data_IF_981967216106
#
_entry.id   IF_981967216106
#
_cell.length_a   1.000
_cell.length_b   1.000
_cell.length_c   1.000
_cell.angle_alpha   90.00
_cell.angle_beta   90.00
_cell.angle_gamma   90.00
#
_symmetry.space_group_name_H-M   'P 1'
#
loop_
_entity.id
_entity.type
_entity.pdbx_description
1 polymer ?
#
# COMPACT_ATOMS: atom_id res chain seq x y z
N UNK A 1 47.06 -17.62 -12.21
CA UNK A 1 46.18 -17.80 -13.41
C UNK A 1 45.02 -19.01 -12.67
N UNK A 2 43.41 -18.29 -12.23
CA UNK A 2 42.54 -19.40 -11.76
C UNK A 2 41.79 -19.10 -12.22
N UNK A 3 41.34 -20.26 -13.06
CA UNK A 3 40.53 -20.41 -14.27
C UNK A 3 39.03 -20.91 -13.45
N UNK A 4 37.93 -19.62 -13.54
CA UNK A 4 36.36 -19.83 -13.24
C UNK A 4 35.52 -20.99 -13.35
N UNK A 5 34.68 -21.37 -13.00
CA UNK A 5 33.48 -22.45 -13.45
C UNK A 5 32.73 -21.81 -14.29
N UNK A 6 32.11 -22.00 -15.76
CA UNK A 6 31.05 -21.73 -16.40
C UNK A 6 29.86 -22.67 -15.69
N UNK A 7 28.94 -22.28 -14.98
CA UNK A 7 27.89 -22.76 -14.81
C UNK A 7 26.98 -22.26 -16.36
N UNK A 8 26.85 -23.40 -16.43
CA UNK A 8 25.81 -23.65 -17.95
C UNK A 8 24.06 -23.89 -17.60
N UNK A 9 23.62 -23.01 -17.49
CA UNK A 9 21.71 -22.79 -17.50
C UNK A 9 20.94 -24.11 -18.40
N UNK A 10 20.60 -25.33 -18.01
CA UNK A 10 20.23 -26.42 -19.15
C UNK A 10 18.26 -25.41 -19.27
N UNK A 11 18.08 -26.06 -21.04
CA UNK A 11 16.80 -25.37 -21.46
C UNK A 11 15.76 -25.96 -20.78
N UNK A 12 15.00 -25.07 -20.51
CA UNK A 12 13.48 -25.27 -20.05
C UNK A 12 12.23 -24.98 -20.93
N UNK A 13 12.43 -26.80 -22.32
CA UNK A 13 11.41 -26.32 -22.76
C UNK A 13 10.32 -27.68 -23.03
N UNK A 14 9.26 -27.38 -22.54
CA UNK A 14 8.66 -28.09 -22.41
C UNK A 14 7.02 -28.28 -21.80
N UNK A 15 5.81 -27.40 -22.18
CA UNK A 15 4.37 -27.56 -21.60
C UNK A 15 3.85 -28.40 -22.26
N UNK A 16 3.04 -29.43 -21.30
CA UNK A 16 1.96 -30.34 -21.89
C UNK A 16 1.04 -29.41 -22.05
N UNK A 17 0.31 -29.81 -23.02
CA UNK A 17 -1.62 -29.65 -23.32
C UNK A 17 -1.99 -30.28 -22.62
N UNK A 18 -3.02 -29.74 -21.99
CA UNK A 18 -4.63 -30.38 -21.59
C UNK A 18 -5.69 -30.47 -22.26
N UNK A 19 -6.09 -31.28 -22.48
CA UNK A 19 -7.28 -31.40 -23.27
C UNK A 19 -8.82 -31.64 -22.50
N UNK A 20 -9.45 -30.83 -24.05
CA UNK A 20 -10.73 -30.47 -23.71
C UNK A 20 -11.69 -31.63 -23.26
N UNK A 21 -12.44 -31.86 -21.93
CA UNK A 21 -13.46 -33.01 -21.85
C UNK A 21 -14.60 -32.12 -21.75
N UNK A 22 -15.60 -31.91 -22.34
CA UNK A 22 -17.20 -31.68 -22.35
C UNK A 22 -17.86 -33.16 -21.74
N UNK A 23 -18.71 -33.04 -21.18
CA UNK A 23 -20.05 -33.54 -20.95
C UNK A 23 -21.19 -33.09 -19.47
N UNK A 24 -22.10 -32.94 -19.30
CA UNK A 24 -22.86 -32.65 -18.41
C UNK A 24 -23.62 -33.51 -17.59
N UNK A 25 -23.72 -32.74 -16.45
CA UNK A 25 -24.62 -33.79 -15.76
C UNK A 25 -25.98 -33.56 -14.70
N UNK A 26 -26.94 -32.81 -15.61
CA UNK A 26 -28.26 -32.44 -14.69
C UNK A 26 -28.46 -33.02 -13.40
N UNK A 27 -28.65 -32.46 -12.28
CA UNK A 27 -29.19 -32.44 -10.74
C UNK A 27 -30.29 -31.73 -10.70
N UNK A 28 -31.57 -32.37 -10.83
CA UNK A 28 -32.81 -31.61 -10.13
C UNK A 28 -32.74 -31.92 -8.51
N UNK A 29 -33.60 -31.29 -7.38
CA UNK A 29 -33.82 -32.01 -6.70
C UNK A 29 -34.75 -30.99 -5.92
N UNK A 30 -36.09 -31.26 -5.95
CA UNK A 30 -37.14 -30.35 -5.29
C UNK A 30 -36.51 -30.51 -4.06
N UNK A 31 -36.82 -29.33 -3.26
CA UNK A 31 -36.64 -28.88 -1.39
C UNK A 31 -38.00 -28.65 -1.69
N UNK A 32 -38.75 -29.04 -1.01
CA UNK A 32 -39.92 -28.45 -0.44
C UNK A 32 -40.09 -28.54 0.98
N UNK A 33 -39.90 -26.98 1.72
CA UNK A 33 -40.45 -27.08 3.40
C UNK A 33 -41.56 -26.64 3.39
N UNK A 34 -42.17 -27.61 3.86
CA UNK A 34 -43.82 -26.61 4.76
C UNK A 34 -43.70 -26.67 5.91
N UNK A 35 -43.53 -25.25 6.87
CA UNK A 35 -43.88 -25.87 8.09
C UNK A 35 -44.68 -24.41 8.54
N UNK A 36 -45.77 -24.52 8.72
CA UNK A 36 -47.07 -23.61 9.68
C UNK A 36 -46.55 -23.61 11.02
N UNK A 37 -46.74 -22.37 11.52
CA UNK A 37 -47.07 -22.32 13.01
C UNK A 37 -46.16 -21.35 13.57
N UNK A 38 -46.51 -20.24 14.54
CA UNK A 38 -47.54 -19.97 15.13
C UNK A 38 -47.86 -18.62 16.44
N UNK A 39 -47.86 -17.45 16.13
CA UNK A 39 -48.04 -16.70 16.78
C UNK A 39 -47.54 -17.24 18.96
N UNK A 40 -46.81 -16.99 19.31
CA UNK A 40 -47.02 -16.31 20.92
C UNK A 40 -45.97 -14.77 21.32
N UNK A 41 -46.87 -13.86 21.20
CA UNK A 41 -46.24 -12.38 21.61
C UNK A 41 -45.49 -12.76 23.32
N UNK A 42 -44.16 -11.93 23.33
CA UNK A 42 -44.06 -11.34 24.43
C UNK A 42 -42.93 -9.95 24.55
N UNK A 43 -43.92 -9.35 24.89
CA UNK A 43 -43.75 -7.78 25.14
C UNK A 43 -42.25 -7.69 25.84
N UNK A 44 -41.31 -7.62 25.46
CA UNK A 44 -40.40 -7.03 26.38
C UNK A 44 -39.66 -5.25 26.24
N UNK A 45 -38.99 -5.02 27.64
CA UNK A 45 -38.40 -3.87 27.76
C UNK A 45 -37.46 -3.20 26.76
N UNK A 46 -38.27 -1.82 26.11
CA UNK A 46 -36.60 -1.34 25.95
C UNK A 46 -35.58 -0.68 27.13
N UNK A 47 -35.37 -1.44 26.49
CA UNK A 47 -33.71 -1.07 27.77
C UNK A 47 -32.80 0.13 26.47
N UNK A 48 -33.19 1.35 26.45
CA UNK A 48 -32.25 2.16 25.46
C UNK A 48 -30.97 2.17 26.03
N UNK A 49 -30.11 1.58 25.46
CA UNK A 49 -28.90 1.12 25.46
C UNK A 49 -28.01 2.50 24.53
N UNK A 50 -28.34 4.09 25.01
CA UNK A 50 -27.71 5.44 24.42
C UNK A 50 -26.24 4.27 24.24
N UNK A 51 -25.63 3.93 23.08
CA UNK A 51 -24.59 4.18 22.45
C UNK A 51 -24.06 5.44 22.00
N UNK A 52 -23.21 5.83 22.79
CA UNK A 52 -22.31 7.05 23.14
C UNK A 52 -21.43 7.19 22.08
N UNK A 53 -21.97 7.40 20.60
CA UNK A 53 -20.42 7.48 19.36
C UNK A 53 -20.12 8.71 19.68
N UNK A 54 -18.97 8.57 20.60
CA UNK A 54 -18.00 9.26 21.01
C UNK A 54 -17.36 9.70 19.32
N UNK A 55 -17.24 10.54 19.16
CA UNK A 55 -16.65 10.90 17.53
C UNK A 55 -15.25 11.50 18.49
N UNK A 56 -14.53 10.46 18.22
CA UNK A 56 -13.22 10.64 17.93
C UNK A 56 -12.66 11.52 17.07
N UNK A 57 -12.66 12.94 17.33
CA UNK A 57 -12.32 14.05 16.58
C UNK A 57 -10.59 13.83 17.04
N UNK A 58 -10.23 13.22 16.69
CA UNK A 58 -8.58 13.23 16.54
C UNK A 58 -8.20 14.42 15.43
N UNK A 59 -7.94 15.77 15.87
CA UNK A 59 -8.08 16.80 15.72
C UNK A 59 -6.06 16.46 15.79
N UNK A 60 -5.15 15.74 15.24
CA UNK A 60 -4.17 15.97 14.83
C UNK A 60 -3.93 16.96 13.73
N UNK A 61 -3.86 18.40 14.36
CA UNK A 61 -3.29 19.61 13.81
C UNK A 61 -1.72 19.62 13.96
N UNK A 62 -1.30 18.29 13.47
CA UNK A 62 0.09 18.98 13.18
C UNK A 62 0.17 19.68 12.06
N UNK A 63 0.01 21.07 11.40
CA UNK A 63 0.51 21.29 10.80
C UNK A 63 1.99 20.80 10.29
N UNK A 64 1.65 19.94 9.41
CA UNK A 64 3.31 19.19 8.64
C UNK A 64 3.18 20.28 7.53
N UNK A 65 4.23 20.95 7.86
CA UNK A 65 4.98 22.22 7.06
C UNK A 65 5.49 21.45 5.97
N UNK A 66 4.51 20.79 4.75
CA UNK A 66 5.22 20.32 4.00
C UNK A 66 5.35 21.40 2.87
N UNK A 67 7.25 21.07 3.21
CA UNK A 67 8.23 22.50 2.44
C UNK A 67 7.40 22.19 0.90
N UNK A 68 6.62 23.71 0.49
CA UNK A 68 5.78 23.50 -0.86
C UNK A 68 6.70 22.82 -2.25
N UNK A 69 6.29 21.67 -2.21
CA UNK A 69 7.41 21.14 -3.16
C UNK A 69 7.67 22.48 -4.37
N UNK A 70 7.05 23.00 -4.53
CA UNK A 70 6.91 24.40 -6.06
C UNK A 70 8.32 24.94 -5.42
N UNK A 71 8.56 25.01 -4.11
CA UNK A 71 9.76 25.41 -4.21
C UNK A 71 11.12 25.15 -4.13
N UNK A 72 10.48 23.66 -4.09
CA UNK A 72 11.80 22.76 -4.43
C UNK A 72 12.17 22.36 -5.58
N UNK A 73 10.97 22.68 -6.64
CA UNK A 73 10.90 22.50 -8.10
C UNK A 73 11.60 23.20 -9.08
N UNK A 74 11.61 24.71 -8.33
CA UNK A 74 12.49 25.65 -8.78
C UNK A 74 13.43 25.68 -8.97
N UNK A 75 14.08 25.21 -7.57
CA UNK A 75 15.55 25.14 -8.00
C UNK A 75 16.10 24.49 -8.62
N UNK A 76 15.51 23.29 -9.45
CA UNK A 76 16.18 22.14 -9.99
C UNK A 76 15.59 22.39 -11.68
N UNK A 77 16.56 23.15 -12.36
CA UNK A 77 16.50 23.99 -13.52
C UNK A 77 17.34 23.30 -14.35
N UNK A 78 18.45 22.53 -14.06
CA UNK A 78 19.38 21.97 -15.03
C UNK A 78 19.60 20.31 -14.42
N UNK A 79 20.13 19.35 -15.40
CA UNK A 79 20.89 18.17 -15.43
C UNK A 79 21.58 18.14 -13.91
N UNK A 80 22.46 18.43 -14.08
CA UNK A 80 23.55 19.06 -12.64
C UNK A 80 22.23 19.37 -11.11
N UNK A 81 21.27 20.04 -10.95
CA UNK A 81 21.32 20.46 -9.96
C UNK A 81 20.26 18.81 -9.50
N UNK A 82 19.31 18.13 -10.81
CA UNK A 82 18.65 16.68 -10.66
C UNK A 82 19.70 15.89 -10.53
N UNK A 83 21.01 16.03 -10.67
CA UNK A 83 21.52 14.74 -10.34
C UNK A 83 22.30 14.73 -8.91
N UNK A 84 21.98 15.95 -8.86
CA UNK A 84 22.42 16.55 -7.11
C UNK A 84 21.53 16.16 -6.18
N UNK A 85 20.05 16.31 -6.80
CA UNK A 85 19.36 15.75 -5.70
C UNK A 85 18.84 14.52 -5.91
N UNK A 86 19.20 13.60 -6.97
CA UNK A 86 19.27 12.32 -6.39
C UNK A 86 20.25 11.98 -5.83
N UNK A 87 21.69 12.65 -5.45
CA UNK A 87 22.31 11.86 -4.60
C UNK A 87 22.60 12.53 -3.18
N UNK A 88 21.96 13.72 -3.40
CA UNK A 88 21.82 14.25 -1.61
C UNK A 88 20.39 13.80 -1.11
N UNK A 89 19.53 13.80 -2.05
CA UNK A 89 17.94 13.63 -1.07
C UNK A 89 17.61 12.36 -1.62
N UNK A 90 18.01 11.35 -2.62
CA UNK A 90 17.98 9.91 -2.56
C UNK A 90 18.80 9.65 -2.06
N UNK A 91 19.79 9.88 -1.63
CA UNK A 91 20.74 8.99 -0.83
C UNK A 91 21.36 7.93 -2.43
N UNK A 92 21.79 8.99 -3.43
CA UNK A 92 22.31 8.04 -4.21
C UNK A 92 21.33 6.62 -4.97
N UNK A 93 20.41 6.09 -4.02
CA UNK A 93 19.66 4.88 -4.67
C UNK A 93 19.14 4.46 -5.65
N UNK A 94 19.24 5.58 -6.72
CA UNK A 94 18.87 5.49 -8.25
C UNK A 94 19.61 6.45 -8.65
N UNK A 95 20.31 6.55 -10.02
CA UNK A 95 20.88 7.50 -10.46
C UNK A 95 19.96 8.03 -12.28
N UNK A 96 20.02 8.94 -12.52
CA UNK A 96 19.74 9.02 -14.08
C UNK A 96 21.17 8.73 -15.03
N UNK A 97 20.31 7.74 -15.95
CA UNK A 97 20.81 7.16 -17.49
C UNK A 97 20.63 7.71 -18.44
N UNK A 98 19.74 8.60 -18.98
CA UNK A 98 18.86 9.32 -20.01
C UNK A 98 19.36 10.29 -19.96
N UNK A 99 19.33 11.19 -21.02
CA UNK A 99 19.12 12.68 -21.03
C UNK A 99 18.27 13.52 -20.44
N UNK A 100 18.70 14.28 -19.69
CA UNK A 100 17.67 15.49 -18.92
C UNK A 100 16.93 16.19 -19.83
N UNK A 101 15.44 16.42 -19.70
CA UNK A 101 14.53 16.55 -21.23
C UNK A 101 13.50 17.67 -20.25
N UNK A 102 14.25 18.17 -19.24
CA UNK A 102 13.32 19.04 -18.18
C UNK A 102 12.29 18.16 -17.25
N UNK A 103 11.64 18.72 -15.93
CA UNK A 103 11.05 18.45 -14.90
C UNK A 103 10.05 17.16 -15.32
N UNK A 104 9.24 17.75 -16.50
CA UNK A 104 7.58 16.83 -17.23
C UNK A 104 8.14 15.95 -17.74
N UNK A 105 9.45 15.47 -18.09
CA UNK A 105 9.48 14.72 -19.30
C UNK A 105 9.81 13.32 -18.89
N UNK A 106 9.28 12.23 -19.21
CA UNK A 106 10.02 11.09 -19.07
C UNK A 106 11.88 10.66 -19.10
N UNK A 107 12.40 10.48 -17.93
CA UNK A 107 13.85 10.83 -17.91
C UNK A 107 14.23 9.26 -17.48
N UNK A 108 15.22 8.36 -18.09
CA UNK A 108 15.88 7.08 -18.30
C UNK A 108 16.52 7.26 -16.58
N UNK A 109 16.16 6.17 -15.39
CA UNK A 109 17.09 5.94 -14.46
C UNK A 109 17.00 4.44 -14.34
N UNK A 110 18.35 4.30 -13.03
CA UNK A 110 18.67 2.92 -12.94
C UNK A 110 18.67 2.94 -11.47
N UNK A 111 18.04 1.83 -10.64
CA UNK A 111 18.68 1.39 -9.58
C UNK A 111 19.65 1.27 -8.96
N UNK A 112 20.47 1.78 -8.49
CA UNK A 112 22.34 1.67 -7.76
C UNK A 112 22.16 0.59 -6.77
N UNK A 113 21.16 0.11 -6.19
CA UNK A 113 20.80 -1.35 -5.48
C UNK A 113 21.16 -3.01 -6.33
N UNK A 114 22.87 -3.39 -6.35
CA UNK A 114 23.60 -4.30 -6.93
C UNK A 114 22.44 -5.49 -7.41
N UNK A 115 21.66 -6.43 -6.90
CA UNK A 115 20.80 -6.67 -6.51
C UNK A 115 19.98 -6.98 -7.60
N UNK A 116 19.47 -5.04 -7.68
CA UNK A 116 18.09 -5.16 -8.76
C UNK A 116 18.45 -4.58 -9.88
N UNK A 117 19.17 -3.14 -9.82
CA UNK A 117 19.76 -2.54 -11.30
C UNK A 117 18.36 -2.15 -11.95
N UNK A 118 17.24 -2.54 -11.93
CA UNK A 118 16.16 -2.11 -12.78
C UNK A 118 16.43 -0.77 -13.41
N UNK A 119 15.84 -0.48 -14.37
CA UNK A 119 15.75 0.82 -15.41
C UNK A 119 14.09 1.10 -15.59
N UNK A 120 13.94 2.82 -15.07
CA UNK A 120 12.66 2.81 -15.54
C UNK A 120 12.52 4.31 -15.22
N UNK A 121 11.77 5.15 -16.32
CA UNK A 121 11.26 6.03 -16.93
C UNK A 121 10.62 7.12 -16.09
N UNK A 122 10.36 7.49 -15.26
CA UNK A 122 9.85 8.56 -14.61
C UNK A 122 10.29 9.70 -14.79
N UNK A 123 9.01 11.22 -14.67
CA UNK A 123 9.40 12.16 -14.69
C UNK A 123 9.93 12.71 -13.47
N UNK A 124 11.15 13.87 -13.56
CA UNK A 124 11.42 14.09 -12.37
C UNK A 124 10.77 14.81 -11.58
N UNK A 125 9.62 15.37 -11.91
CA UNK A 125 8.70 16.38 -11.16
C UNK A 125 8.13 14.95 -9.99
N UNK A 126 7.69 13.55 -10.77
CA UNK A 126 7.32 12.81 -9.98
C UNK A 126 8.09 12.23 -8.94
N UNK A 127 9.33 12.28 -9.34
CA UNK A 127 10.28 12.13 -8.33
C UNK A 127 10.81 12.86 -7.35
N UNK A 128 10.85 14.31 -7.38
CA UNK A 128 10.73 15.28 -6.38
C UNK A 128 9.34 15.73 -5.54
N UNK A 129 8.21 15.38 -6.38
CA UNK A 129 6.98 16.05 -5.65
C UNK A 129 6.50 14.93 -4.67
N UNK A 130 7.31 13.60 -4.69
CA UNK A 130 6.97 12.54 -3.86
C UNK A 130 8.71 12.12 -2.91
N UNK A 131 7.91 12.34 -1.76
CA UNK A 131 9.36 11.74 -0.71
C UNK A 131 9.34 10.54 -1.10
N UNK A 132 8.09 9.72 -1.20
CA UNK A 132 8.68 8.45 -1.19
C UNK A 132 8.50 7.47 -2.50
N UNK A 133 8.59 8.12 -3.46
CA UNK A 133 9.34 7.67 -4.74
C UNK A 133 10.82 7.07 -4.95
N UNK A 134 10.52 5.76 -5.06
CA UNK A 134 12.04 5.16 -5.41
C UNK A 134 11.73 3.82 -6.05
N UNK A 135 12.99 3.55 -6.58
CA UNK A 135 12.69 1.77 -7.53
C UNK A 135 12.06 1.04 -7.53
N UNK A 136 10.63 0.84 -8.59
CA UNK A 136 9.90 0.16 -8.18
C UNK A 136 9.60 -1.33 -7.63
N UNK A 137 11.07 -1.89 -8.55
CA UNK A 137 11.21 -3.03 -7.93
C UNK A 137 11.88 -3.35 -6.63
N UNK A 138 12.46 -2.40 -5.91
CA UNK A 138 12.60 -2.69 -5.01
C UNK A 138 11.26 -2.35 -3.52
N UNK A 139 10.97 -1.74 -3.95
CA UNK A 139 9.62 -1.35 -3.32
C UNK A 139 9.03 -2.14 -3.22
N UNK A 140 8.56 -2.45 -4.40
CA UNK A 140 7.18 -3.84 -4.80
C UNK A 140 7.57 -4.51 -4.43
N UNK A 141 9.04 -5.45 -4.42
CA UNK A 141 9.52 -6.68 -3.92
C UNK A 141 9.35 -7.09 -2.54
N UNK A 142 9.61 -6.03 -1.26
CA UNK A 142 9.32 -5.68 -0.38
C UNK A 142 7.45 -6.02 0.35
N UNK A 143 6.74 -5.57 -0.81
CA UNK A 143 5.70 -5.88 -0.16
C UNK A 143 5.02 -7.10 -0.38
N UNK A 144 5.23 -7.78 0.06
CA UNK A 144 5.16 -9.27 -0.43
C UNK A 144 6.16 -10.21 0.65
N UNK A 145 7.33 -9.50 1.04
CA UNK A 145 8.23 -10.23 1.70
C UNK A 145 9.24 -9.36 2.91
N UNK A 146 8.93 -9.67 4.20
CA UNK A 146 9.11 -8.68 5.27
C UNK A 146 10.70 -9.73 5.59
N UNK A 147 11.36 -10.69 5.42
CA UNK A 147 12.23 -11.22 5.53
C UNK A 147 13.34 -10.52 4.41
N UNK A 148 13.09 -9.59 3.99
CA UNK A 148 13.58 -8.46 2.91
C UNK A 148 14.39 -7.94 3.36
N UNK A 149 14.37 -7.51 4.33
CA UNK A 149 14.68 -6.29 5.28
C UNK A 149 15.66 -6.70 5.72
N UNK A 150 15.89 -7.80 6.46
CA UNK A 150 17.32 -8.23 6.53
C UNK A 150 18.04 -8.56 5.69
N UNK A 151 18.20 -7.99 4.76
CA UNK A 151 19.05 -8.14 3.71
C UNK A 151 20.17 -6.57 4.30
N UNK A 152 21.16 -6.56 4.15
CA UNK A 152 21.52 -4.76 4.55
C UNK A 152 21.81 -4.39 3.08
N UNK A 153 21.68 -4.80 1.89
CA UNK A 153 21.17 -4.05 1.02
C UNK A 153 20.08 -3.59 0.69
N UNK A 154 18.64 -3.91 0.95
CA UNK A 154 17.62 -3.61 0.72
C UNK A 154 17.01 -2.99 2.20
N UNK A 155 17.51 -2.75 3.82
CA UNK A 155 16.70 -2.48 4.81
C UNK A 155 16.74 -1.34 4.83
N UNK A 156 17.13 -0.63 3.61
CA UNK A 156 17.19 1.22 3.69
C UNK A 156 15.27 1.50 2.61
N UNK A 157 14.62 0.22 2.01
CA UNK A 157 13.54 0.04 1.74
C UNK A 157 12.36 -0.17 2.89
N UNK A 158 12.74 -0.27 4.04
CA UNK A 158 12.38 -0.33 5.41
C UNK A 158 11.45 0.73 5.38
N UNK A 159 12.44 1.75 5.34
CA UNK A 159 12.25 3.00 5.89
C UNK A 159 11.38 4.52 5.00
N UNK A 160 10.86 3.73 3.41
CA UNK A 160 9.85 4.28 2.81
C UNK A 160 8.78 4.11 3.17
N UNK A 161 8.72 5.73 3.24
CA UNK A 161 6.90 6.06 3.64
C UNK A 161 5.95 5.22 3.02
N UNK A 162 5.10 4.79 3.59
CA UNK A 162 3.71 3.90 3.17
C UNK A 162 2.56 3.94 4.15
N UNK A 163 1.57 4.15 3.71
CA UNK A 163 0.20 4.15 4.21
C UNK A 163 -0.36 2.83 3.65
N UNK A 164 -0.79 2.82 5.22
CA UNK A 164 -1.81 1.32 5.67
C UNK A 164 -3.40 1.97 5.74
N UNK A 165 -4.23 0.99 4.88
CA UNK A 165 -5.28 1.69 4.81
C UNK A 165 -6.59 0.89 5.54
N UNK A 166 -7.89 1.12 5.83
CA UNK A 166 -8.96 0.34 6.27
C UNK A 166 -9.89 1.12 5.42
N UNK A 167 -10.82 0.42 4.57
CA UNK A 167 -12.31 0.85 3.68
C UNK A 167 -13.36 0.33 4.16
N UNK A 168 -14.54 0.60 4.52
CA UNK A 168 -15.70 -0.14 4.24
C UNK A 168 -16.31 0.20 3.52
N UNK A 169 -16.65 -1.31 2.52
CA UNK A 169 -16.78 -1.17 1.42
C UNK A 169 -18.50 -1.65 1.30
N UNK A 170 -19.77 -1.77 0.58
CA UNK A 170 -20.40 -2.22 0.25
C UNK A 170 -20.32 -2.95 -1.14
N UNK A 171 -21.03 -4.31 -0.94
CA UNK A 171 -21.00 -5.16 -2.06
C UNK A 171 -22.10 -4.86 -2.98
N UNK A 172 -22.51 -4.87 -4.00
CA UNK A 172 -23.75 -3.98 -4.82
C UNK A 172 -24.26 -5.31 -4.86
N UNK A 173 -23.71 -6.18 -5.14
CA UNK A 173 -24.68 -7.82 -5.67
C UNK A 173 -25.25 -8.37 -4.35
N UNK A 174 -24.47 -8.58 -3.90
CA UNK A 174 -25.21 -9.43 -2.45
C UNK A 174 -25.62 -8.43 -1.13
N UNK A 175 -25.08 -7.37 -0.98
CA UNK A 175 -25.86 -6.42 -0.53
C UNK A 175 -24.86 -5.87 0.91
N UNK A 176 -23.90 -7.19 1.19
CA UNK A 176 -23.24 -6.98 2.42
C UNK A 176 -22.30 -6.23 2.62
N UNK A 177 -21.76 -5.70 3.77
CA UNK A 177 -20.78 -4.44 4.11
C UNK A 177 -19.80 -5.62 4.01
N UNK A 178 -18.33 -4.95 3.69
CA UNK A 178 -17.39 -5.81 3.82
C UNK A 178 -16.17 -4.70 4.21
N UNK A 179 -14.98 -5.15 4.61
CA UNK A 179 -14.14 -4.62 5.16
C UNK A 179 -12.93 -4.67 3.75
N UNK A 180 -12.34 -3.76 3.34
CA UNK A 180 -11.10 -3.77 2.52
C UNK A 180 -9.95 -2.86 3.11
N UNK A 181 -8.65 -3.60 3.47
CA UNK A 181 -7.50 -3.10 3.78
C UNK A 181 -6.32 -3.24 3.39
N UNK A 182 -5.51 -2.83 3.23
CA UNK A 182 -4.14 -3.20 2.11
C UNK A 182 -3.52 -1.59 2.60
N UNK A 183 -2.40 -1.44 1.32
CA UNK A 183 -1.31 -0.60 1.51
C UNK A 183 -1.08 0.05 0.46
N UNK A 184 -0.47 1.57 0.59
CA UNK A 184 -0.28 2.06 -0.64
C UNK A 184 0.72 2.81 -0.70
N UNK A 185 1.21 3.23 -1.55
CA UNK A 185 2.42 3.81 -1.01
C UNK A 185 1.95 5.62 -1.29
N UNK A 186 0.91 6.29 -1.86
CA UNK A 186 0.45 7.59 -1.49
C UNK A 186 -0.06 7.88 -0.57
N UNK A 187 0.38 9.11 0.06
CA UNK A 187 0.17 9.48 1.00
C UNK A 187 -1.04 9.37 1.42
N UNK A 188 -1.93 9.96 0.65
CA UNK A 188 -3.74 9.71 0.56
C UNK A 188 -4.01 8.51 0.08
N UNK A 189 -4.72 7.97 0.97
CA UNK A 189 -5.33 6.51 1.00
C UNK A 189 -6.30 6.48 0.20
N UNK A 190 -6.96 7.66 -0.25
CA UNK A 190 -8.02 7.98 -1.15
C UNK A 190 -8.11 8.03 -2.58
N UNK A 191 -6.35 8.49 -3.08
CA UNK A 191 -6.10 8.46 -4.02
C UNK A 191 -5.73 6.96 -4.99
N UNK A 192 -6.04 5.80 -4.16
CA UNK A 192 -5.62 4.37 -4.36
C UNK A 192 -6.43 4.15 -5.26
N UNK A 193 -7.67 4.42 -5.33
CA UNK A 193 -8.86 4.29 -5.89
C UNK A 193 -9.26 5.36 -6.63
N UNK A 194 -10.32 5.08 -7.68
CA UNK A 194 -10.85 6.03 -8.74
C UNK A 194 -12.11 6.48 -7.85
N UNK A 195 -12.20 7.69 -8.05
CA UNK A 195 -13.42 8.55 -7.73
C UNK A 195 -15.00 7.59 -8.11
N UNK A 196 -14.46 7.35 -9.33
CA UNK A 196 -15.96 6.04 -9.64
C UNK A 196 -15.98 5.09 -8.39
N UNK A 197 -14.91 4.25 -8.51
CA UNK A 197 -15.01 2.97 -7.07
C UNK A 197 -15.30 3.75 -5.89
N UNK A 198 -14.80 4.52 -5.46
CA UNK A 198 -14.98 5.23 -4.11
C UNK A 198 -16.53 5.31 -3.98
N UNK A 199 -17.01 6.20 -4.96
CA UNK A 199 -18.54 6.08 -5.16
C UNK A 199 -19.56 4.91 -5.55
N UNK A 200 -18.93 4.56 -6.42
CA UNK A 200 -19.72 2.69 -7.12
C UNK A 200 -20.03 2.27 -5.63
N UNK A 201 -19.14 1.91 -4.99
CA UNK A 201 -18.93 0.68 -3.56
C UNK A 201 -19.43 1.38 -2.63
N UNK A 202 -19.84 2.52 -2.71
CA UNK A 202 -19.96 3.24 -1.03
C UNK A 202 -18.65 3.17 -0.20
N UNK A 203 -16.99 3.97 -0.43
CA UNK A 203 -16.49 2.97 -0.08
C UNK A 203 -16.09 4.42 1.16
N UNK A 204 -16.30 4.02 2.75
CA UNK A 204 -15.85 4.70 3.44
C UNK A 204 -14.66 4.38 4.34
N UNK A 205 -13.28 5.51 3.95
CA UNK A 205 -12.34 5.28 5.01
C UNK A 205 -12.69 5.56 6.42
N UNK A 206 -12.08 4.27 6.89
CA UNK A 206 -12.19 3.88 8.55
C UNK A 206 -10.77 4.33 8.76
N UNK A 207 -9.58 4.11 8.56
CA UNK A 207 -8.87 4.24 8.90
C UNK A 207 -7.68 4.07 7.57
N UNK A 208 -6.60 5.57 8.13
CA UNK A 208 -5.62 5.87 7.72
C UNK A 208 -4.27 5.91 8.35
N UNK A 209 -2.97 5.45 8.23
CA UNK A 209 -1.82 5.14 8.78
C UNK A 209 -0.58 5.18 8.11
N UNK A 210 0.30 6.25 8.44
CA UNK A 210 1.17 6.70 7.70
C UNK A 210 2.72 6.35 8.47
N UNK A 211 3.32 5.52 7.89
CA UNK A 211 4.57 4.92 8.54
C UNK A 211 5.65 4.66 7.54
N UNK A 212 6.49 3.93 8.24
CA UNK A 212 7.63 3.04 7.64
C UNK A 212 7.05 1.97 6.83
N UNK A 213 7.54 1.51 5.84
CA UNK A 213 7.10 0.22 4.82
C UNK A 213 7.19 -1.06 5.76
N UNK A 214 8.36 -1.12 6.80
CA UNK A 214 8.09 -2.46 7.75
C UNK A 214 6.93 -2.27 8.34
N UNK A 215 6.86 -1.36 9.63
CA UNK A 215 5.59 -1.27 10.05
C UNK A 215 4.19 -1.63 9.46
N UNK A 216 3.86 -1.03 8.31
CA UNK A 216 2.51 -1.24 7.42
C UNK A 216 2.94 -2.55 6.84
N UNK A 217 3.95 -2.74 6.66
CA UNK A 217 3.70 -4.75 6.30
C UNK A 217 3.37 -5.34 6.94
N UNK A 218 4.08 -5.33 8.45
CA UNK A 218 3.69 -5.75 9.74
C UNK A 218 1.99 -5.83 9.83
N UNK A 219 1.67 -4.53 9.76
CA UNK A 219 -0.12 -4.36 10.24
C UNK A 219 -0.92 -5.13 9.14
N UNK A 220 -0.50 -4.99 7.67
CA UNK A 220 -0.95 -5.90 6.86
C UNK A 220 -1.28 -7.25 7.00
N UNK A 221 0.19 -7.63 6.92
CA UNK A 221 0.31 -9.09 7.22
C UNK A 221 -0.48 -9.40 8.45
N UNK A 222 -0.45 -8.99 10.08
CA UNK A 222 -1.25 -9.44 10.97
C UNK A 222 -2.70 -9.88 10.59
N UNK A 223 -3.11 -8.72 9.60
CA UNK A 223 -4.39 -8.77 9.28
C UNK A 223 -4.58 -9.99 8.35
N UNK A 224 -4.15 -10.24 7.55
CA UNK A 224 -3.87 -11.55 6.59
C UNK A 224 -4.05 -12.66 7.31
N UNK A 225 -2.91 -12.81 8.28
CA UNK A 225 -3.01 -13.59 9.13
C UNK A 225 -4.45 -14.07 10.10
N UNK A 226 -4.91 -12.91 10.56
CA UNK A 226 -5.87 -13.11 11.36
C UNK A 226 -7.40 -13.32 10.61
N UNK A 227 -7.34 -13.33 9.45
CA UNK A 227 -8.49 -13.46 8.52
C UNK A 227 -8.56 -14.82 7.78
N UNK A 228 -7.04 -14.79 7.98
CA UNK A 228 -7.03 -16.42 7.13
C UNK A 228 -7.39 -17.62 8.16
N UNK A 229 -6.74 -17.19 9.63
CA UNK A 229 -7.23 -18.09 10.36
C UNK A 229 -8.31 -18.36 11.23
N UNK A 230 -9.42 -17.01 10.80
CA UNK A 230 -10.74 -17.04 10.97
C UNK A 230 -11.69 -17.36 9.73
N UNK A 231 -11.36 -18.01 8.98
CA UNK A 231 -12.34 -17.64 7.60
C UNK A 231 -12.78 -16.63 7.19
N UNK A 232 -12.41 -15.50 7.26
CA UNK A 232 -12.98 -13.98 7.37
C UNK A 232 -13.02 -13.75 5.33
N UNK A 233 -12.58 -13.83 4.72
CA UNK A 233 -11.62 -13.69 3.84
C UNK A 233 -13.14 -13.72 2.82
N UNK A 234 -13.49 -12.67 2.22
CA UNK A 234 -14.94 -12.72 1.44
C UNK A 234 -14.43 -12.20 -0.08
N UNK A 235 -14.88 -12.68 -1.54
CA UNK A 235 -14.84 -12.42 -2.63
C UNK A 235 -15.71 -11.68 -3.00
N UNK A 236 -15.10 -10.55 -3.57
CA UNK A 236 -16.03 -9.37 -4.06
C UNK A 236 -17.29 -10.03 -5.01
N UNK A 237 -17.89 -9.35 -5.25
CA UNK A 237 -18.82 -9.78 -6.75
C UNK A 237 -18.62 -9.28 -7.72
N UNK A 238 -18.15 -8.32 -7.89
CA UNK A 238 -17.81 -7.67 -9.24
C UNK A 238 -16.16 -8.07 -9.65
N UNK A 239 -15.98 -8.86 -10.56
CA UNK A 239 -14.98 -9.49 -10.62
C UNK A 239 -13.70 -8.22 -11.45
N UNK A 240 -14.48 -6.89 -11.68
CA UNK A 240 -13.42 -6.20 -12.44
C UNK A 240 -12.50 -5.06 -10.99
N UNK A 241 -13.35 -5.24 -9.58
CA UNK A 241 -13.29 -4.75 -8.75
C UNK A 241 -11.41 -4.79 -8.42
N UNK A 242 -11.00 -3.81 -7.97
CA UNK A 242 -9.28 -4.02 -7.37
C UNK A 242 -9.44 -4.48 -5.95
N UNK A 243 -8.73 -5.69 -6.34
CA UNK A 243 -8.67 -6.37 -4.74
C UNK A 243 -9.56 -6.99 -4.35
N UNK A 244 -10.14 -8.23 -5.54
CA UNK A 244 -11.76 -9.12 -5.54
C UNK A 244 -11.48 -10.18 -4.43
N UNK A 245 -10.12 -10.57 -3.49
CA UNK A 245 -9.84 -11.27 -2.94
C UNK A 245 -9.22 -10.78 -1.75
N UNK A 246 -9.23 -9.52 -1.35
CA UNK A 246 -8.40 -8.93 -0.48
C UNK A 246 -9.95 -8.11 -0.05
N UNK A 247 -11.11 -8.68 0.73
CA UNK A 247 -11.94 -8.23 1.11
C UNK A 247 -12.34 -9.01 2.34
N UNK A 248 -12.61 -8.69 4.04
CA UNK A 248 -13.16 -9.51 5.22
C UNK A 248 -14.18 -9.23 5.40
N UNK A 249 -15.04 -10.41 6.02
CA UNK A 249 -16.27 -9.95 6.68
C UNK A 249 -16.17 -10.03 8.11
N UNK A 250 -16.28 -8.96 8.71
CA UNK A 250 -15.97 -8.29 9.88
C UNK A 250 -17.31 -8.14 10.89
N UNK A 251 -17.81 -8.41 12.06
CA UNK A 251 -18.40 -7.88 12.80
C UNK A 251 -17.91 -6.96 13.35
N UNK A 252 -19.16 -5.91 13.91
CA UNK A 252 -18.41 -4.56 14.61
C UNK A 252 -17.16 -4.53 15.86
N UNK A 253 -17.44 -5.30 16.88
CA UNK A 253 -16.75 -5.64 17.75
C UNK A 253 -15.14 -5.93 17.52
N UNK A 254 -14.74 -7.19 16.39
CA UNK A 254 -13.88 -7.81 15.95
C UNK A 254 -13.11 -6.16 14.92
N UNK A 255 -14.18 -5.52 13.98
CA UNK A 255 -13.38 -4.21 13.30
C UNK A 255 -12.88 -3.51 14.19
N UNK A 256 -13.44 -3.14 15.55
CA UNK A 256 -12.51 -2.59 16.54
C UNK A 256 -11.54 -2.94 17.10
N UNK A 257 -11.20 -4.19 17.29
CA UNK A 257 -9.90 -4.87 17.87
C UNK A 257 -8.94 -4.61 17.09
N UNK A 258 -9.13 -4.93 15.45
CA UNK A 258 -8.44 -4.97 14.66
C UNK A 258 -7.53 -3.82 13.94
N UNK A 259 -8.69 -2.24 14.35
CA UNK A 259 -8.31 -0.76 14.36
C UNK A 259 -7.56 -0.51 15.44
N UNK A 260 -8.21 -1.04 16.77
CA UNK A 260 -7.28 -0.62 17.80
C UNK A 260 -5.57 -1.10 17.47
N UNK A 261 -5.33 -2.17 17.20
CA UNK A 261 -4.16 -3.20 16.93
C UNK A 261 -3.16 -2.19 16.57
N UNK A 262 -4.14 -2.08 15.15
CA UNK A 262 -3.43 -1.11 14.33
C UNK A 262 -2.79 0.33 14.83
N UNK A 263 -3.22 0.95 15.20
CA UNK A 263 -3.34 2.13 16.07
C UNK A 263 -1.72 1.77 16.98
N UNK A 264 -2.32 1.00 17.51
CA UNK A 264 -0.77 0.96 19.19
C UNK A 264 -0.32 0.16 18.04
N UNK A 265 0.38 -0.39 17.24
CA UNK A 265 1.52 -1.17 16.52
C UNK A 265 2.10 0.37 15.67
N UNK A 266 1.30 1.11 15.28
CA UNK A 266 1.58 2.32 14.57
C UNK A 266 2.52 3.79 15.61
N UNK A 267 1.74 3.29 16.71
CA UNK A 267 2.04 4.42 17.45
C UNK A 267 3.68 3.98 18.41
N UNK A 268 3.77 3.01 18.19
CA UNK A 268 5.32 2.24 18.71
C UNK A 268 6.39 2.80 17.52
N UNK A 269 5.94 2.88 16.72
CA UNK A 269 6.58 3.42 15.31
C UNK A 269 6.79 4.93 15.08
N UNK A 270 6.44 5.96 15.95
CA UNK A 270 5.76 6.74 15.62
C UNK A 270 7.09 7.56 15.22
N UNK A 271 7.98 7.70 16.72
CA UNK A 271 9.35 8.52 16.96
C UNK A 271 10.18 8.07 15.77
N UNK A 272 10.32 6.87 15.51
CA UNK A 272 11.14 6.64 14.83
C UNK A 272 10.94 7.29 13.07
N UNK A 273 9.64 7.42 12.58
CA UNK A 273 9.21 8.03 11.59
C UNK A 273 9.52 9.22 11.75
N UNK A 274 8.58 9.76 12.47
CA UNK A 274 9.15 11.31 12.81
C UNK A 274 10.83 11.61 12.47
N UNK A 275 11.57 11.30 12.98
CA UNK A 275 12.96 11.12 12.72
C UNK A 275 13.58 10.64 11.87
N UNK A 276 13.01 9.98 10.89
CA UNK A 276 13.76 9.71 9.03
C UNK A 276 12.87 11.02 8.34
N UNK A 277 11.52 12.29 8.97
CA UNK A 277 11.18 12.54 8.36
C UNK A 277 12.08 14.15 8.58
N UNK A 278 12.61 14.37 9.85
CA UNK A 278 13.72 15.03 10.26
C UNK A 278 14.93 14.90 9.51
N UNK A 279 15.17 13.66 9.04
CA UNK A 279 16.71 13.75 8.24
C UNK A 279 16.39 13.68 6.79
N UNK A 280 14.88 13.59 5.89
CA UNK A 280 14.66 13.54 4.74
C UNK A 280 14.80 15.71 4.53
N UNK A 281 13.98 16.03 5.80
CA UNK A 281 14.13 17.63 5.42
C UNK A 281 15.94 18.06 5.46
N UNK A 282 16.51 17.53 6.46
CA UNK A 282 17.77 17.77 6.50
C UNK A 282 18.29 17.97 4.79
N UNK A 283 18.17 16.73 4.42
CA UNK A 283 18.89 16.53 3.07
C UNK A 283 18.16 17.05 2.17
N UNK A 284 17.10 18.19 2.43
CA UNK A 284 16.42 18.63 1.25
C UNK A 284 17.31 20.04 1.65
N UNK A 285 17.43 20.72 2.17
CA UNK A 285 17.97 21.65 2.77
C UNK A 285 19.22 21.86 2.23
N UNK A 286 20.26 20.55 2.58
CA UNK A 286 21.41 20.34 2.38
C UNK A 286 21.49 20.52 0.47
N UNK A 287 20.66 20.04 -0.03
CA UNK A 287 20.39 19.99 -1.05
C UNK A 287 20.00 21.72 -1.96
N UNK A 288 19.19 22.40 -1.15
CA UNK A 288 19.11 23.78 -1.24
C UNK A 288 20.49 24.53 -1.32
N UNK A 289 21.13 24.78 -0.21
CA UNK A 289 22.27 25.18 -0.19
C UNK A 289 23.50 24.81 -1.35
N UNK A 290 23.58 23.75 -1.47
CA UNK A 290 24.45 22.91 -2.82
C UNK A 290 24.55 24.04 -4.35
N UNK A 291 23.05 23.89 -4.20
CA UNK A 291 22.65 24.61 -5.64
C UNK A 291 22.72 25.98 -5.43
N UNK A 292 23.23 26.77 -4.28
CA UNK A 292 23.46 27.86 -3.86
C UNK A 292 24.88 28.66 -4.23
N UNK A 293 25.28 27.89 -3.76
CA UNK A 293 26.55 27.89 -3.72
C UNK A 293 27.81 27.62 -5.05
N UNK A 294 26.53 27.26 -6.37
CA UNK A 294 27.53 27.32 -7.58
C UNK A 294 27.58 27.74 -8.30
#
# INVERSE_FOLDING_TARGET
MMTVPTFSNPDLTSQPSQTVVTSPSSFSSDFKFSSTHSNTGQTLSNSQLTTHSQEYSFISSSSSTTCSSDVLLSKISTAEHYDSFLEIVKEGRMRRVGPFKGLRSNVKHACQSKPCGREWSPSPIQIISNNDYYCPSCVLHHRNNVERFKESELEWTSHVPNTFYVFQIQDPNSGMTLVKFGRTQHEDALKRYSTKELTEFNMKLLLALRGRLETMTNIENWWKEQAEAMDLFSRFSIESFHGLTECVELEDEMLEDFLAYSKVVSEKEEEPFKKWLLDYEERIERFKQSVVNK
#
